data_IF_803968617906
#
_entry.id   IF_803968617906
#
_cell.length_a   1.000
_cell.length_b   1.000
_cell.length_c   1.000
_cell.angle_alpha   90.00
_cell.angle_beta   90.00
_cell.angle_gamma   90.00
#
_symmetry.space_group_name_H-M   'P 1'
#
loop_
_entity.id
_entity.type
_entity.pdbx_description
1 polymer ?
#
# COMPACT_ATOMS: atom_id res chain seq x y z
N UNK A 1 -9.00 5.79 12.10
CA UNK A 1 -8.59 5.25 11.10
C UNK A 1 -7.63 6.18 10.58
N UNK A 2 -6.17 5.52 10.60
CA UNK A 2 -4.54 5.97 10.42
C UNK A 2 -4.78 6.24 8.68
N UNK A 3 -4.68 7.95 8.92
CA UNK A 3 -4.69 8.42 7.14
C UNK A 3 -3.57 7.92 6.44
N UNK A 4 -3.41 6.85 5.59
CA UNK A 4 -2.02 7.14 4.61
C UNK A 4 -1.90 8.44 3.64
N UNK A 5 -0.79 8.96 3.59
CA UNK A 5 -1.05 9.58 2.23
C UNK A 5 0.51 9.66 1.75
N UNK A 6 0.16 8.92 0.11
CA UNK A 6 2.08 8.82 -1.08
C UNK A 6 1.42 9.86 -1.78
N UNK A 7 2.73 10.53 -2.05
CA UNK A 7 2.73 11.09 -3.60
C UNK A 7 3.12 10.64 -4.38
N UNK A 8 2.22 10.97 -5.81
CA UNK A 8 2.80 9.62 -7.02
C UNK A 8 3.29 10.74 -8.45
N UNK A 9 4.17 9.96 -9.26
CA UNK A 9 4.20 10.63 -9.93
C UNK A 9 3.13 10.71 -11.10
N UNK A 10 2.60 11.46 -11.81
CA UNK A 10 1.52 11.65 -12.81
C UNK A 10 1.72 10.65 -13.98
N UNK A 11 2.29 10.26 -14.65
CA UNK A 11 2.56 9.20 -15.08
C UNK A 11 2.19 7.75 -14.56
N UNK A 12 2.51 7.39 -13.49
CA UNK A 12 2.08 6.27 -12.47
C UNK A 12 0.80 6.25 -11.64
N UNK A 13 0.13 7.53 -11.51
CA UNK A 13 -0.99 7.80 -11.35
C UNK A 13 -2.15 7.42 -12.38
N UNK A 14 -1.74 7.93 -13.86
CA UNK A 14 -2.68 7.37 -15.24
C UNK A 14 -2.67 6.21 -15.00
N UNK A 15 -1.26 5.11 -15.09
CA UNK A 15 -1.49 3.68 -15.16
C UNK A 15 -2.17 3.74 -13.89
N UNK A 16 -2.89 3.58 -13.00
CA UNK A 16 -2.92 2.94 -11.68
C UNK A 16 -4.37 3.68 -11.88
N UNK A 17 -4.90 4.68 -11.93
CA UNK A 17 -6.44 4.99 -12.76
C UNK A 17 -7.15 4.42 -13.23
N UNK A 18 -6.19 3.83 -14.76
CA UNK A 18 -6.84 3.18 -15.46
C UNK A 18 -7.27 1.59 -15.04
N UNK A 19 -5.93 0.68 -14.36
CA UNK A 19 -6.47 -0.40 -14.04
C UNK A 19 -7.39 -0.55 -12.83
N UNK A 20 -7.85 1.11 -12.04
CA UNK A 20 -8.70 0.77 -11.37
C UNK A 20 -10.28 1.25 -11.98
N UNK A 21 -10.51 2.17 -12.96
CA UNK A 21 -11.18 2.33 -13.92
C UNK A 21 -11.97 0.68 -14.53
N UNK A 22 -11.07 -0.45 -15.13
CA UNK A 22 -11.46 -1.43 -15.97
C UNK A 22 -11.64 -2.39 -14.55
N UNK A 23 -11.78 -2.10 -13.48
CA UNK A 23 -12.43 -3.06 -12.13
C UNK A 23 -13.39 -2.34 -11.59
N UNK A 24 -13.85 -1.03 -11.83
CA UNK A 24 -14.83 -0.21 -11.40
C UNK A 24 -14.42 0.00 -9.48
N UNK A 25 -13.75 -0.08 -9.23
CA UNK A 25 -13.00 0.43 -7.99
C UNK A 25 -12.01 1.99 -7.97
N UNK A 26 -11.95 2.68 -6.51
CA UNK A 26 -11.02 3.64 -6.45
C UNK A 26 -9.50 3.09 -6.76
N UNK A 27 -8.62 4.29 -7.11
CA UNK A 27 -6.91 3.94 -6.94
C UNK A 27 -6.52 3.45 -5.68
N UNK A 28 -7.30 3.92 -4.61
CA UNK A 28 -7.19 3.57 -2.84
C UNK A 28 -7.90 2.38 -3.03
N UNK A 29 -8.67 1.60 -3.30
CA UNK A 29 -9.00 0.47 -3.18
C UNK A 29 -8.08 -0.70 -3.99
N UNK A 30 -7.54 -0.53 -5.00
CA UNK A 30 -6.60 -1.06 -5.74
C UNK A 30 -5.47 -1.26 -5.45
N UNK A 31 -4.80 0.08 -4.60
CA UNK A 31 -3.45 -0.06 -3.62
C UNK A 31 -3.44 -1.23 -2.58
N UNK A 32 -4.95 -1.15 -2.13
CA UNK A 32 -5.15 -1.83 -0.84
C UNK A 32 -5.27 -3.59 -1.36
N UNK A 33 -5.82 -3.72 -2.62
CA UNK A 33 -6.19 -5.08 -2.71
C UNK A 33 -4.81 -5.86 -3.10
N UNK A 34 -4.01 -5.19 -4.26
CA UNK A 34 -3.04 -5.73 -5.04
C UNK A 34 -1.44 -5.35 -4.11
N UNK A 35 -1.24 -3.90 -4.16
CA UNK A 35 -0.08 -3.77 -3.69
C UNK A 35 0.17 -4.17 -2.33
N UNK A 36 -0.46 -3.66 -1.51
CA UNK A 36 -0.22 -3.79 0.01
C UNK A 36 -0.11 -5.35 0.34
N UNK A 37 -1.08 -5.95 -0.08
CA UNK A 37 -0.93 -7.28 0.38
C UNK A 37 -0.07 -8.14 -0.54
N UNK A 38 0.56 -8.11 -1.70
CA UNK A 38 1.74 -8.97 -2.10
C UNK A 38 3.17 -8.09 -1.38
N UNK A 39 3.06 -7.03 -1.36
CA UNK A 39 4.14 -6.58 -0.82
C UNK A 39 4.58 -7.16 1.05
N UNK A 40 3.02 -7.02 1.75
CA UNK A 40 3.43 -7.51 2.94
C UNK A 40 3.75 -9.24 2.98
N UNK A 41 3.18 -9.73 2.01
CA UNK A 41 4.11 -11.18 1.44
C UNK A 41 5.51 -11.48 1.15
N UNK A 42 5.88 -10.17 0.69
CA UNK A 42 7.56 -10.33 -0.01
C UNK A 42 8.43 -9.81 1.16
N UNK A 43 7.91 -9.23 1.96
CA UNK A 43 8.65 -8.40 3.04
C UNK A 43 9.18 -9.06 4.35
N UNK A 44 10.04 -9.46 4.68
CA UNK A 44 10.51 -10.08 5.78
C UNK A 44 10.02 -9.44 7.11
N UNK A 45 8.89 -9.96 8.47
CA UNK A 45 8.83 -9.52 9.50
C UNK A 45 9.26 -8.93 9.99
N UNK A 46 10.70 -9.25 10.12
CA UNK A 46 11.76 -8.42 10.50
C UNK A 46 12.00 -7.22 10.86
N UNK A 47 12.15 -6.97 9.07
CA UNK A 47 12.51 -5.62 8.85
C UNK A 47 11.30 -4.53 8.48
N UNK A 48 9.95 -5.18 8.55
CA UNK A 48 8.84 -3.84 8.79
C UNK A 48 8.89 -3.75 10.48
N UNK A 49 9.06 -4.95 11.52
CA UNK A 49 9.31 -4.17 12.94
C UNK A 49 10.22 -3.76 13.58
N UNK A 50 11.54 -3.64 12.41
CA UNK A 50 12.54 -2.80 12.40
C UNK A 50 12.88 -1.56 12.10
N UNK A 51 11.99 -1.27 10.83
CA UNK A 51 11.37 0.22 10.06
C UNK A 51 10.26 0.83 11.08
N UNK A 52 9.30 -0.11 11.59
CA UNK A 52 8.48 0.64 12.14
C UNK A 52 8.22 0.25 13.72
N UNK A 53 9.10 1.78 14.55
CA UNK A 53 9.29 1.28 16.31
C UNK A 53 8.32 1.36 16.78
N UNK A 54 6.90 1.40 16.52
CA UNK A 54 5.17 1.33 17.42
C UNK A 54 4.52 0.20 17.22
N UNK A 55 5.42 -0.34 16.15
CA UNK A 55 5.00 -2.44 16.09
C UNK A 55 5.71 -2.84 16.95
N UNK A 56 6.78 -2.68 17.48
CA UNK A 56 7.43 -3.21 18.82
C UNK A 56 6.80 -3.69 19.90
N UNK A 57 5.43 -3.17 20.12
CA UNK A 57 5.18 -2.71 21.25
C UNK A 57 3.26 -3.99 21.54
N UNK A 58 3.84 -5.39 22.29
CA UNK A 58 3.00 -5.67 23.05
C UNK A 58 3.55 -6.91 23.38
N UNK A 59 4.43 -6.52 24.67
CA UNK A 59 4.33 -7.89 25.63
C UNK A 59 3.60 -7.72 26.74
#
# INVERSE_FOLDING_TARGET
MTKFMMSLRDENYRVLTGAAIDRGISVQELLRAVIIPDWVKETPRAIVAESWPSMRTRR
#
